data_IF_569532091697
#
_entry.id   IF_569532091697
#
_cell.length_a   1.000
_cell.length_b   1.000
_cell.length_c   1.000
_cell.angle_alpha   90.00
_cell.angle_beta   90.00
_cell.angle_gamma   90.00
#
_symmetry.space_group_name_H-M   'P 1'
#
loop_
_entity.id
_entity.type
_entity.pdbx_description
1 polymer ?
#
# COMPACT_ATOMS: atom_id res chain seq x y z
N UNK A 1 4.45 4.79 22.86
CA UNK A 1 5.02 4.40 20.99
C UNK A 1 4.39 5.85 20.71
N UNK A 2 5.34 6.14 19.64
CA UNK A 2 4.08 7.47 18.54
C UNK A 2 4.04 6.58 17.30
N UNK A 3 2.59 6.97 16.90
CA UNK A 3 2.30 6.57 15.80
C UNK A 3 1.35 7.61 14.65
N UNK A 4 1.79 7.20 13.24
CA UNK A 4 0.36 8.07 12.62
C UNK A 4 -0.58 7.69 11.91
N UNK A 5 -1.63 8.36 12.34
CA UNK A 5 -2.94 7.58 11.24
C UNK A 5 -2.98 7.59 10.22
N UNK A 6 -3.30 6.95 9.28
CA UNK A 6 -3.52 6.94 7.98
C UNK A 6 -5.20 6.33 7.67
N UNK A 7 -6.10 7.31 7.18
CA UNK A 7 -7.34 6.04 5.99
C UNK A 7 -7.14 6.57 4.74
N UNK A 8 -6.82 5.12 4.20
CA UNK A 8 -6.10 4.56 2.82
C UNK A 8 -7.56 4.23 2.05
N UNK A 9 -8.45 5.00 1.21
CA UNK A 9 -9.47 4.68 0.68
C UNK A 9 -10.66 3.83 1.80
N UNK A 10 -10.38 4.41 3.06
CA UNK A 10 -11.07 3.17 4.08
C UNK A 10 -10.98 2.20 5.10
N UNK A 11 -9.29 1.87 4.74
CA UNK A 11 -8.38 0.72 5.46
C UNK A 11 -7.45 2.08 6.16
N UNK A 12 -8.20 1.77 7.66
CA UNK A 12 -7.27 2.84 8.49
C UNK A 12 -6.38 2.19 9.32
N UNK A 13 -5.15 2.36 9.17
CA UNK A 13 -3.80 2.16 9.68
C UNK A 13 -3.16 3.21 10.61
N UNK A 14 -2.70 2.57 11.38
CA UNK A 14 -1.68 3.11 12.84
C UNK A 14 -0.21 2.89 12.81
N UNK A 15 0.41 3.33 11.83
CA UNK A 15 2.00 3.13 11.72
C UNK A 15 2.86 3.53 12.87
N UNK A 16 3.22 3.15 13.29
CA UNK A 16 4.57 3.14 14.00
C UNK A 16 5.49 3.90 13.52
N UNK A 17 6.18 5.12 14.59
CA UNK A 17 6.73 6.25 14.30
C UNK A 17 8.59 5.56 15.42
N UNK A 18 9.34 5.18 13.85
CA UNK A 18 10.66 5.08 15.32
C UNK A 18 11.43 6.44 14.67
N UNK A 19 12.77 6.61 15.92
CA UNK A 19 13.67 7.62 16.10
C UNK A 19 14.44 7.64 14.85
N UNK A 20 14.90 7.96 14.00
CA UNK A 20 15.85 7.65 12.56
C UNK A 20 17.21 8.53 12.94
N UNK A 21 18.24 8.09 13.87
CA UNK A 21 19.15 9.02 14.10
C UNK A 21 19.87 10.07 12.81
N UNK A 22 20.19 8.81 12.19
CA UNK A 22 21.13 9.30 10.33
C UNK A 22 19.85 10.45 9.90
N UNK A 23 18.29 10.54 9.94
CA UNK A 23 17.78 11.42 9.16
C UNK A 23 17.37 12.92 10.29
N UNK A 24 17.12 12.36 11.44
CA UNK A 24 17.26 13.60 12.58
C UNK A 24 16.02 13.85 12.64
N UNK A 25 14.96 12.76 12.81
CA UNK A 25 13.35 12.93 12.80
C UNK A 25 12.68 11.43 13.19
N UNK A 26 11.60 11.06 13.52
CA UNK A 26 10.80 9.94 13.06
C UNK A 26 10.43 9.43 11.75
N UNK A 27 10.39 8.18 11.74
CA UNK A 27 10.09 7.67 10.59
C UNK A 27 8.95 6.57 10.98
N UNK A 28 8.08 6.32 9.76
CA UNK A 28 7.24 5.44 9.13
C UNK A 28 8.14 3.77 9.71
N UNK A 29 7.25 3.21 10.16
CA UNK A 29 7.67 1.50 10.34
C UNK A 29 6.63 0.76 9.64
N UNK A 30 6.55 0.52 8.19
CA UNK A 30 5.41 -0.09 7.33
C UNK A 30 5.38 -1.91 7.94
N UNK A 31 4.32 -2.31 8.17
CA UNK A 31 5.09 -3.48 7.79
C UNK A 31 5.22 -4.33 7.21
N UNK A 32 5.11 -5.68 7.08
CA UNK A 32 5.39 -6.51 5.19
C UNK A 32 3.60 -6.48 5.01
N UNK A 33 3.42 -5.90 3.98
CA UNK A 33 2.20 -5.94 3.22
C UNK A 33 2.13 -7.13 2.11
N UNK A 34 3.16 -7.77 1.73
CA UNK A 34 3.28 -9.20 1.40
C UNK A 34 3.06 -10.25 2.20
N UNK A 35 3.51 -10.13 3.16
CA UNK A 35 3.03 -11.03 4.36
C UNK A 35 1.86 -11.05 5.29
N UNK A 36 1.59 -9.47 5.28
CA UNK A 36 0.28 -9.21 6.06
C UNK A 36 -0.70 -8.55 5.01
N UNK A 37 -1.38 -8.80 4.29
CA UNK A 37 -1.91 -7.79 3.67
C UNK A 37 -3.17 -7.27 4.50
N UNK A 38 -3.31 -5.81 4.24
CA UNK A 38 -4.45 -5.08 4.97
C UNK A 38 -5.37 -4.62 3.39
N UNK A 39 -6.51 -4.86 3.35
CA UNK A 39 -7.32 -4.69 2.23
C UNK A 39 -7.85 -3.46 2.77
N UNK A 40 -8.62 -2.54 1.55
CA UNK A 40 -9.68 -1.29 1.64
C UNK A 40 -10.86 -2.51 1.91
N UNK A 41 -11.95 -1.49 2.20
CA UNK A 41 -13.64 -2.26 2.39
C UNK A 41 -13.80 -2.76 0.89
N UNK A 42 -13.61 -2.12 -0.18
CA UNK A 42 -13.67 -2.73 -1.77
C UNK A 42 -12.55 -4.00 -1.92
N UNK A 43 -12.09 -4.48 -1.13
CA UNK A 43 -11.46 -5.45 -1.08
C UNK A 43 -9.84 -5.53 -1.89
N UNK A 44 -9.82 -4.27 -2.00
CA UNK A 44 -8.29 -3.92 -2.49
C UNK A 44 -6.66 -4.03 -1.59
N UNK A 45 -5.86 -4.41 -2.04
CA UNK A 45 -5.13 -4.73 -1.06
C UNK A 45 -4.18 -2.96 -1.45
N UNK A 46 -3.20 -2.90 -0.14
CA UNK A 46 -2.66 -1.65 0.08
C UNK A 46 -1.20 -2.17 0.17
N UNK A 47 -0.09 -1.67 -0.42
CA UNK A 47 1.14 -1.81 -1.06
C UNK A 47 1.87 -0.46 -0.94
N UNK A 48 2.92 -0.41 -0.45
CA UNK A 48 4.19 0.02 -0.31
C UNK A 48 4.16 1.04 -2.39
N UNK A 49 4.65 2.44 -1.96
CA UNK A 49 4.73 2.56 -3.56
C UNK A 49 6.21 2.32 -3.69
N UNK A 50 7.00 1.44 -3.12
CA UNK A 50 8.19 1.04 -3.15
C UNK A 50 8.53 -0.19 -3.60
N UNK A 51 7.42 -1.01 -3.15
CA UNK A 51 7.26 -2.63 -3.09
C UNK A 51 7.31 -3.10 -4.52
N UNK A 52 8.07 -4.47 -4.71
CA UNK A 52 7.95 -5.31 -6.49
C UNK A 52 6.46 -4.87 -7.07
N UNK A 53 6.89 -4.43 -8.28
CA UNK A 53 5.15 -4.49 -9.06
C UNK A 53 5.00 -6.08 -9.47
N UNK A 54 3.45 -6.08 -8.77
CA UNK A 54 3.23 -7.51 -9.39
C UNK A 54 3.21 -7.86 -11.04
N UNK A 55 3.46 -9.30 -11.12
CA UNK A 55 3.45 -9.46 -12.63
C UNK A 55 2.27 -8.79 -13.35
N UNK A 56 0.71 -8.56 -13.00
CA UNK A 56 0.07 -7.82 -13.58
C UNK A 56 0.04 -6.37 -13.54
N UNK A 57 1.09 -5.92 -13.08
CA UNK A 57 1.37 -4.55 -13.08
C UNK A 57 1.65 -3.61 -14.89
N UNK A 58 0.62 -2.27 -14.68
CA UNK A 58 0.61 -2.02 -16.30
C UNK A 58 1.56 -0.77 -16.07
N UNK A 59 2.89 -1.09 -16.44
CA UNK A 59 3.88 -0.38 -16.42
C UNK A 59 4.51 0.51 -17.97
N UNK A 60 4.87 1.87 -17.39
CA UNK A 60 5.57 1.92 -18.90
C UNK A 60 6.52 1.69 -19.35
N UNK A 61 7.18 1.35 -20.54
CA UNK A 61 8.31 1.25 -20.91
C UNK A 61 9.57 1.90 -20.21
N UNK A 62 10.82 1.08 -19.88
CA UNK A 62 12.00 1.86 -19.31
C UNK A 62 11.98 1.91 -17.58
N UNK A 63 11.04 1.75 -17.29
CA UNK A 63 11.02 1.80 -15.47
C UNK A 63 11.10 1.18 -15.14
N UNK A 64 11.26 1.41 -13.43
CA UNK A 64 11.70 0.50 -12.22
C UNK A 64 9.98 -0.21 -12.01
N UNK A 65 10.43 -1.44 -12.05
CA UNK A 65 9.32 -1.93 -11.54
C UNK A 65 8.83 -2.10 -10.01
N UNK A 66 8.16 -1.09 -9.76
CA UNK A 66 7.92 -1.06 -8.86
C UNK A 66 6.06 -0.68 -8.57
N UNK A 67 5.12 -0.71 -7.50
CA UNK A 67 4.19 -0.60 -7.06
C UNK A 67 3.74 1.20 -7.48
N UNK A 68 4.18 2.04 -7.55
CA UNK A 68 4.27 3.57 -7.40
C UNK A 68 4.09 3.59 -9.44
N UNK A 69 5.23 2.95 -9.53
CA UNK A 69 4.74 3.10 -10.84
C UNK A 69 4.04 2.33 -12.27
N UNK A 70 3.10 1.85 -11.37
CA UNK A 70 1.81 1.01 -12.07
C UNK A 70 0.78 1.80 -12.02
N UNK A 71 0.32 2.15 -13.58
CA UNK A 71 -1.07 2.97 -13.81
C UNK A 71 -1.98 3.06 -13.22
N UNK A 72 -2.62 1.51 -12.34
CA UNK A 72 -3.56 0.98 -11.49
C UNK A 72 -3.08 1.58 -9.98
N UNK A 73 -1.75 1.68 -9.33
CA UNK A 73 -1.49 2.26 -8.21
C UNK A 73 -2.29 3.92 -7.80
N UNK A 74 -3.06 3.60 -6.72
CA UNK A 74 -3.02 5.10 -6.56
C UNK A 74 -2.77 5.40 -5.17
N UNK A 75 -1.78 6.37 -5.36
CA UNK A 75 -0.81 6.66 -3.91
C UNK A 75 -1.73 7.70 -3.09
N UNK A 76 -1.45 7.38 -1.69
CA UNK A 76 -2.17 8.25 -0.88
C UNK A 76 -0.96 9.57 -0.75
N UNK A 77 -1.63 10.70 -0.53
CA UNK A 77 -0.72 11.53 -0.66
C UNK A 77 0.23 11.93 -0.14
N UNK A 78 -0.27 11.57 1.31
CA UNK A 78 0.65 11.88 2.53
C UNK A 78 1.74 11.17 3.07
N UNK A 79 1.55 10.16 2.51
CA UNK A 79 2.68 8.68 2.79
C UNK A 79 3.23 7.62 1.68
N UNK A 80 3.97 6.91 1.66
CA UNK A 80 4.36 5.60 0.95
C UNK A 80 3.34 4.60 0.60
N UNK A 81 2.13 4.70 1.62
CA UNK A 81 1.22 3.97 1.24
C UNK A 81 0.25 3.93 -0.18
N UNK A 82 -0.06 3.06 -0.90
CA UNK A 82 -1.08 3.40 -1.83
C UNK A 82 -2.28 2.19 -1.55
N UNK A 83 -2.89 2.00 -2.83
CA UNK A 83 -3.89 1.04 -2.94
C UNK A 83 -3.31 0.52 -4.63
N UNK A 84 -3.46 -0.73 -4.62
CA UNK A 84 -3.58 -2.14 -5.85
C UNK A 84 -4.93 -1.92 -6.15
N UNK A 85 -5.23 -0.85 -7.58
CA UNK A 85 -6.05 -1.29 -8.60
C UNK A 85 -6.36 -2.18 -9.00
N UNK A 86 -5.74 -3.29 -9.22
CA UNK A 86 -5.53 -4.05 -10.38
C UNK A 86 -6.67 -5.19 -9.56
N UNK A 87 -7.86 -5.46 -10.54
CA UNK A 87 -9.14 -6.46 -9.82
C UNK A 87 -8.49 -7.75 -9.71
N UNK A 88 -7.67 -8.59 -10.29
CA UNK A 88 -6.92 -10.28 -9.76
C UNK A 88 -6.60 -10.12 -8.24
N UNK A 89 -6.11 -8.99 -8.13
CA UNK A 89 -5.76 -8.47 -6.16
C UNK A 89 -6.88 -8.26 -5.19
N UNK A 90 -7.64 -8.05 -6.00
CA UNK A 90 -8.97 -8.09 -4.70
C UNK A 90 -9.98 -8.83 -4.61
N UNK A 91 -9.89 -8.81 -2.76
CA UNK A 91 -10.22 -10.14 -2.33
C UNK A 91 -11.89 -10.10 -2.36
N UNK A 92 -12.34 -11.11 -2.35
CA UNK A 92 -14.13 -10.91 -3.07
C UNK A 92 -14.70 -11.17 -1.47
N UNK A 93 -15.23 -10.80 -0.99
CA UNK A 93 -15.96 -11.18 0.54
C UNK A 93 -16.99 -12.28 -0.45
N UNK A 94 -17.19 -13.55 0.42
CA UNK A 94 -17.82 -14.43 -0.09
C UNK A 94 -19.73 -14.17 0.06
N UNK A 95 -19.63 -12.90 0.15
CA UNK A 95 -21.35 -11.91 0.48
C UNK A 95 -22.13 -12.40 -1.35
N UNK A 96 -21.18 -11.84 -2.40
CA UNK A 96 -21.20 -11.24 -3.65
C UNK A 96 -22.03 -12.73 -4.50
N UNK A 97 -22.46 -13.71 -3.78
CA UNK A 97 -22.50 -15.37 -4.51
C UNK A 97 -23.96 -15.18 -3.39
N UNK A 98 -25.10 -14.71 -3.48
CA UNK A 98 -26.40 -15.20 -3.44
C UNK A 98 -27.34 -14.61 -4.44
#
# INVERSE_FOLDING_TARGET
MKHKRYDVEGAVLDIPLQWNERAGKFLEQYPDFEETPVYTPEGFPLRLTCDDACPDAVLPDNIYRECGSCQLFRLHSESLLGVCGHPAHRQTTEEETL
#
